data_IF_113735955287
#
_entry.id   IF_113735955287
#
_cell.length_a   1.000
_cell.length_b   1.000
_cell.length_c   1.000
_cell.angle_alpha   90.00
_cell.angle_beta   90.00
_cell.angle_gamma   90.00
#
_symmetry.space_group_name_H-M   'P 1'
#
loop_
_entity.id
_entity.type
_entity.pdbx_description
1 polymer ?
#
# COMPACT_ATOMS: atom_id res chain seq x y z
N UNK A 1 -8.47 7.42 -19.53
CA UNK A 1 -6.56 7.80 -18.82
C UNK A 1 -5.66 6.68 -19.78
N UNK A 2 -4.72 7.03 -20.20
CA UNK A 2 -3.90 6.29 -20.42
C UNK A 2 -2.99 5.87 -19.60
N UNK A 3 -3.56 4.22 -19.35
CA UNK A 3 -3.23 3.02 -18.59
C UNK A 3 -4.55 3.02 -18.02
N UNK A 4 -4.90 1.50 -17.74
CA UNK A 4 -5.88 1.35 -17.28
C UNK A 4 -7.11 1.74 -18.25
N UNK A 5 -7.18 0.45 -19.43
CA UNK A 5 -8.51 0.97 -19.80
C UNK A 5 -9.33 0.05 -19.41
N UNK A 6 -8.99 -0.70 -18.69
CA UNK A 6 -10.63 -1.81 -17.44
C UNK A 6 -10.57 -1.13 -16.60
N UNK A 7 -9.63 -1.35 -15.57
CA UNK A 7 -9.86 -1.04 -14.23
C UNK A 7 -8.51 -0.05 -13.74
N UNK A 8 -9.00 0.26 -12.42
CA UNK A 8 -8.32 1.44 -11.93
C UNK A 8 -8.39 0.26 -10.41
N UNK A 9 -6.84 0.10 -9.38
CA UNK A 9 -6.85 -0.92 -8.41
C UNK A 9 -6.78 0.20 -6.77
N UNK A 10 -7.13 -0.22 -6.04
CA UNK A 10 -6.49 0.39 -4.45
C UNK A 10 -6.22 2.05 -4.71
N UNK A 11 -7.12 2.64 -5.16
CA UNK A 11 -6.81 3.99 -4.92
C UNK A 11 -6.84 4.62 -3.42
N UNK A 12 -5.47 5.11 -3.33
CA UNK A 12 -5.67 5.96 -2.17
C UNK A 12 -5.26 7.95 -2.41
N UNK A 13 -5.67 8.46 -1.42
CA UNK A 13 -5.76 9.99 -1.85
C UNK A 13 -4.74 10.64 -0.96
N UNK A 14 -4.28 11.77 -0.99
CA UNK A 14 -3.05 12.63 -0.71
C UNK A 14 -3.27 14.06 -0.93
N UNK A 15 -3.42 14.97 -0.10
CA UNK A 15 -3.26 16.46 -0.45
C UNK A 15 -1.60 16.71 -0.54
N UNK A 16 -1.31 17.53 -1.38
CA UNK A 16 0.16 18.18 -1.82
C UNK A 16 0.19 19.20 -1.53
N UNK A 17 1.39 19.63 -1.20
CA UNK A 17 2.09 20.95 -0.32
C UNK A 17 1.25 22.39 -1.18
N UNK A 18 1.01 21.71 -2.35
CA UNK A 18 0.33 22.82 -3.31
C UNK A 18 -0.98 23.30 -3.25
N UNK A 19 -1.95 22.75 -2.35
CA UNK A 19 -2.85 22.51 -2.20
C UNK A 19 -4.03 21.40 -3.05
N UNK A 20 -3.16 21.27 -3.69
CA UNK A 20 -4.34 20.09 -4.97
C UNK A 20 -3.77 18.78 -4.21
N UNK A 21 -5.16 17.76 -4.92
CA UNK A 21 -5.40 16.53 -4.29
C UNK A 21 -4.90 15.28 -5.59
N UNK A 22 -4.22 14.35 -4.81
CA UNK A 22 -3.17 13.55 -5.87
C UNK A 22 -3.50 12.19 -5.47
N UNK A 23 -4.47 11.43 -6.52
CA UNK A 23 -5.24 10.11 -6.76
C UNK A 23 -3.60 9.47 -6.97
N UNK A 24 -3.48 8.22 -6.00
CA UNK A 24 -2.54 7.25 -6.86
C UNK A 24 -3.42 5.83 -6.88
N UNK A 25 -3.09 4.93 -7.87
CA UNK A 25 -3.74 3.82 -7.77
C UNK A 25 -2.96 2.60 -9.11
N UNK A 26 -3.43 1.76 -8.61
CA UNK A 26 -2.75 0.58 -10.02
C UNK A 26 -3.81 0.43 -11.59
N UNK A 27 -3.06 0.71 -12.59
CA UNK A 27 -3.92 0.11 -13.75
C UNK A 27 -3.63 -1.08 -14.18
N UNK A 28 -5.11 -1.30 -14.70
CA UNK A 28 -5.58 -3.29 -14.76
C UNK A 28 -4.15 -2.67 -16.74
N UNK A 29 -3.09 -3.00 -16.33
CA UNK A 29 -2.80 -2.81 -17.89
C UNK A 29 -1.22 -3.99 -17.61
N UNK A 30 -0.69 -4.08 -18.50
CA UNK A 30 0.39 -5.23 -18.52
C UNK A 30 1.67 -5.01 -18.04
N UNK A 31 2.14 -3.41 -17.89
CA UNK A 31 3.17 -3.05 -17.48
C UNK A 31 2.67 -2.40 -15.69
N UNK A 32 2.93 -3.09 -14.85
CA UNK A 32 2.75 -2.61 -13.60
C UNK A 32 3.47 -1.22 -13.37
N UNK A 33 2.74 -0.25 -12.89
CA UNK A 33 3.36 1.04 -12.62
C UNK A 33 2.36 1.59 -11.55
N UNK A 34 2.25 2.51 -10.80
CA UNK A 34 1.46 3.78 -9.86
C UNK A 34 1.20 4.78 -10.86
N UNK A 35 -0.23 5.07 -11.21
CA UNK A 35 -0.61 6.27 -11.91
C UNK A 35 -0.60 7.37 -10.82
N UNK A 36 -0.83 8.05 -11.23
CA UNK A 36 -1.21 9.28 -10.31
C UNK A 36 -2.29 10.49 -11.53
N UNK A 37 -2.98 10.85 -10.51
CA UNK A 37 -3.86 11.48 -11.12
C UNK A 37 -4.31 12.77 -10.22
N UNK A 38 -4.20 13.99 -10.35
CA UNK A 38 -4.67 15.38 -9.40
C UNK A 38 -5.78 16.21 -10.10
N UNK A 39 -6.33 16.45 -8.87
CA UNK A 39 -7.73 17.64 -8.59
C UNK A 39 -7.62 18.65 -7.64
N UNK A 40 -7.91 19.99 -7.86
CA UNK A 40 -8.14 21.07 -7.33
C UNK A 40 -9.10 20.86 -5.31
N UNK A 41 -10.00 19.96 -5.58
CA UNK A 41 -10.51 19.26 -4.85
C UNK A 41 -10.47 17.61 -4.69
N UNK A 42 -10.77 17.14 -3.17
CA UNK A 42 -10.87 15.77 -2.63
C UNK A 42 -11.91 15.11 -3.37
N UNK A 43 -13.37 15.61 -4.28
CA UNK A 43 -14.27 14.99 -4.80
C UNK A 43 -14.66 15.69 -6.12
N UNK A 44 -13.41 16.07 -6.82
CA UNK A 44 -13.57 16.67 -7.90
C UNK A 44 -12.95 15.89 -9.49
N UNK A 45 -13.00 16.28 -10.32
CA UNK A 45 -12.37 15.91 -11.64
C UNK A 45 -10.84 15.56 -11.54
N UNK A 46 -10.92 14.58 -11.26
CA UNK A 46 -9.29 13.79 -11.43
C UNK A 46 -9.04 13.77 -13.01
N UNK A 47 -7.84 14.51 -12.73
CA UNK A 47 -7.18 14.57 -14.38
C UNK A 47 -6.11 13.52 -14.72
N UNK A 48 -5.32 12.94 -15.39
CA UNK A 48 -4.56 12.01 -15.57
C UNK A 48 -2.73 13.46 -15.28
N UNK A 49 -2.04 13.01 -14.31
CA UNK A 49 -0.92 13.81 -14.06
C UNK A 49 0.83 12.95 -14.41
N UNK A 50 0.65 12.16 -14.35
CA UNK A 50 1.67 10.66 -14.75
C UNK A 50 1.85 9.28 -13.69
N UNK A 51 2.71 8.92 -14.13
CA UNK A 51 3.19 7.70 -12.95
C UNK A 51 4.13 7.72 -12.44
N UNK A 52 4.13 7.00 -11.59
CA UNK A 52 5.66 7.07 -10.33
C UNK A 52 6.56 6.80 -10.74
N UNK A 53 7.81 7.58 -10.78
CA UNK A 53 9.01 7.32 -11.55
C UNK A 53 10.19 7.61 -10.64
N UNK A 54 11.22 6.72 -11.26
CA UNK A 54 13.01 6.54 -10.60
C UNK A 54 13.24 8.70 -10.38
N UNK A 55 14.43 8.50 -9.63
CA UNK A 55 15.27 9.96 -9.41
C UNK A 55 15.40 9.93 -10.66
N UNK A 56 16.28 9.30 -11.41
CA UNK A 56 17.12 9.11 -13.00
C UNK A 56 16.02 9.35 -14.15
N UNK A 57 14.31 9.20 -13.77
CA UNK A 57 13.69 9.22 -14.82
C UNK A 57 12.78 8.02 -15.39
N UNK A 58 13.02 6.80 -15.28
CA UNK A 58 12.30 5.42 -15.47
C UNK A 58 10.92 5.49 -14.59
N UNK A 59 10.03 5.12 -14.95
CA UNK A 59 9.18 4.44 -14.30
C UNK A 59 9.58 3.16 -13.18
N UNK A 60 8.67 3.12 -11.69
CA UNK A 60 8.98 2.61 -11.15
C UNK A 60 8.55 1.16 -11.69
N UNK A 61 9.56 -0.34 -10.93
CA UNK A 61 9.14 -1.07 -11.30
C UNK A 61 9.63 -1.49 -12.81
N UNK A 62 10.39 -0.72 -13.66
CA UNK A 62 10.63 -1.27 -14.85
C UNK A 62 12.18 -1.40 -15.21
N UNK A 63 12.75 -1.42 -13.62
CA UNK A 63 14.68 -1.68 -13.73
C UNK A 63 14.14 -3.39 -13.74
N UNK A 64 15.05 -4.35 -14.07
CA UNK A 64 15.31 -5.85 -13.49
C UNK A 64 15.52 -5.77 -12.43
N UNK A 65 14.40 -7.11 -11.80
CA UNK A 65 14.52 -6.85 -10.00
C UNK A 65 14.72 -5.86 -9.24
N UNK A 66 13.58 -4.87 -9.76
CA UNK A 66 12.63 -4.37 -8.64
C UNK A 66 11.30 -4.85 -8.24
N UNK A 67 11.24 -4.64 -7.25
CA UNK A 67 9.36 -4.74 -6.70
C UNK A 67 8.64 -4.61 -7.33
N UNK A 68 7.46 -5.43 -7.88
CA UNK A 68 6.08 -4.75 -8.77
C UNK A 68 5.54 -3.79 -7.75
N UNK A 69 5.57 -2.66 -8.23
CA UNK A 69 4.53 -1.60 -7.89
C UNK A 69 3.30 -2.48 -7.70
N UNK A 70 2.58 -1.90 -6.63
CA UNK A 70 1.02 -2.87 -6.62
C UNK A 70 0.61 -1.97 -5.74
N UNK A 71 -0.78 -1.77 -5.24
CA UNK A 71 -1.64 -0.84 -3.97
C UNK A 71 -1.22 -0.22 -3.30
N UNK A 72 -1.11 1.05 -3.76
CA UNK A 72 0.08 2.17 -3.21
C UNK A 72 -1.16 2.95 -2.30
N UNK A 73 -0.22 3.07 -1.07
CA UNK A 73 -0.71 3.99 -0.32
C UNK A 73 -0.03 5.03 -0.30
N UNK A 74 -0.95 6.73 0.18
CA UNK A 74 0.21 7.69 0.28
C UNK A 74 -0.34 7.85 1.32
N UNK A 75 0.60 8.98 2.13
CA UNK A 75 0.81 9.90 3.56
C UNK A 75 1.69 10.69 3.56
N UNK A 76 1.03 11.99 3.92
CA UNK A 76 2.03 13.08 4.29
C UNK A 76 2.31 13.50 5.96
N UNK A 77 3.29 13.32 6.49
CA UNK A 77 3.28 13.03 7.49
C UNK A 77 3.20 15.28 7.89
N UNK A 78 3.45 15.32 9.28
CA UNK A 78 3.35 16.66 9.63
C UNK A 78 4.54 17.49 8.90
N UNK A 79 5.81 16.76 8.74
CA UNK A 79 6.56 17.99 8.64
C UNK A 79 6.52 17.80 7.11
N UNK A 80 5.84 17.71 6.28
CA UNK A 80 5.59 17.55 5.01
C UNK A 80 6.39 16.56 4.37
N UNK A 81 6.76 15.27 4.90
CA UNK A 81 7.21 14.67 4.16
C UNK A 81 5.92 13.44 3.67
N UNK A 82 6.23 13.16 2.33
CA UNK A 82 5.07 12.34 1.78
C UNK A 82 5.85 11.24 1.19
N UNK A 83 4.99 10.24 1.86
CA UNK A 83 5.46 8.55 2.12
C UNK A 83 4.58 7.54 0.88
N UNK A 84 4.99 7.00 -0.15
CA UNK A 84 4.29 5.54 -0.68
C UNK A 84 4.65 4.65 -0.23
N UNK A 85 3.99 3.64 0.15
CA UNK A 85 3.68 2.66 -0.03
C UNK A 85 3.47 1.61 -0.86
N UNK A 86 4.09 0.72 -1.32
CA UNK A 86 3.59 -0.24 -2.22
C UNK A 86 3.67 -1.52 -2.30
N UNK A 87 3.22 -2.59 -2.63
CA UNK A 87 4.12 -4.07 -3.54
C UNK A 87 3.20 -5.18 -3.19
N UNK A 88 3.03 -5.82 -3.47
CA UNK A 88 2.85 -7.34 -3.56
C UNK A 88 3.80 -8.56 -2.88
N UNK A 89 3.33 -9.07 -1.65
CA UNK A 89 4.08 -9.77 -0.76
C UNK A 89 3.85 -11.52 -1.37
N UNK A 90 5.00 -12.18 -1.34
CA UNK A 90 4.93 -13.54 -1.77
C UNK A 90 4.08 -14.68 -1.07
N UNK A 91 3.25 -15.29 -1.41
CA UNK A 91 2.70 -16.22 -0.53
C UNK A 91 2.78 -17.48 -0.37
N UNK A 92 4.29 -17.61 -0.83
CA UNK A 92 4.82 -18.76 -0.60
C UNK A 92 6.85 -18.61 -0.33
N UNK A 93 7.27 -19.47 0.61
CA UNK A 93 9.24 -19.28 0.53
C UNK A 93 9.63 -19.22 -1.15
N UNK A 94 9.11 -20.51 -1.77
CA UNK A 94 9.52 -20.43 -2.83
C UNK A 94 9.21 -19.26 -4.05
N UNK A 95 8.00 -18.54 -3.63
CA UNK A 95 8.32 -17.30 -4.66
C UNK A 95 8.60 -15.99 -4.38
N UNK A 96 8.74 -16.35 -2.51
CA UNK A 96 9.74 -15.39 -2.36
C UNK A 96 11.38 -15.29 -2.47
N UNK A 97 11.67 -16.66 -2.66
CA UNK A 97 12.73 -16.75 -3.26
C UNK A 97 13.11 -16.29 -4.87
N UNK A 98 11.99 -16.69 -5.56
CA UNK A 98 11.93 -16.25 -6.67
C UNK A 98 12.29 -14.98 -7.39
N UNK A 99 10.84 -13.83 -6.85
CA UNK A 99 10.75 -12.69 -6.73
C UNK A 99 11.57 -11.82 -5.99
N UNK A 100 11.61 -10.04 -5.99
CA UNK A 100 12.03 -9.38 -5.10
C UNK A 100 10.52 -8.68 -4.65
N UNK A 101 9.57 -9.00 -5.18
CA UNK A 101 8.39 -8.42 -4.59
C UNK A 101 8.15 -8.51 -2.73
N UNK A 102 7.40 -7.57 -2.10
CA UNK A 102 7.97 -7.15 -0.92
C UNK A 102 6.71 -6.19 -0.60
N UNK A 103 6.46 -5.60 0.61
CA UNK A 103 6.24 -4.51 1.56
C UNK A 103 7.02 -3.34 1.06
N UNK A 104 7.20 -2.39 0.44
CA UNK A 104 7.80 -1.36 0.19
C UNK A 104 7.49 0.33 0.85
N UNK A 105 8.88 1.30 0.93
CA UNK A 105 8.35 2.36 1.29
C UNK A 105 9.47 3.25 0.65
N UNK A 106 8.93 4.41 -0.17
CA UNK A 106 9.57 5.35 -0.46
C UNK A 106 9.09 6.82 0.10
N UNK A 107 9.91 7.35 -0.54
CA UNK A 107 9.45 8.84 -0.24
C UNK A 107 9.41 9.72 -1.56
N UNK A 108 8.55 10.40 -2.21
CA UNK A 108 8.39 11.61 -3.06
C UNK A 108 8.73 13.03 -2.76
N UNK A 109 9.01 13.69 -4.31
CA UNK A 109 9.35 14.92 -4.41
C UNK A 109 7.95 15.55 -4.50
N UNK A 110 8.28 16.80 -4.14
CA UNK A 110 6.83 18.07 -4.25
C UNK A 110 6.48 17.74 -5.22
N UNK A 111 6.89 17.48 -6.72
CA UNK A 111 6.26 17.12 -7.87
C UNK A 111 4.92 15.72 -7.79
N UNK A 112 5.21 15.43 -6.95
CA UNK A 112 4.28 13.78 -6.18
C UNK A 112 4.20 12.67 -7.34
N UNK A 113 5.37 12.62 -8.18
CA UNK A 113 5.78 11.84 -8.86
C UNK A 113 6.76 11.03 -8.47
N UNK A 114 8.04 11.64 -8.58
CA UNK A 114 9.60 11.67 -8.78
C UNK A 114 10.19 10.92 -7.12
N UNK A 115 10.47 9.90 -7.11
CA UNK A 115 11.03 9.45 -5.69
C UNK A 115 12.33 10.48 -5.34
N UNK A 116 12.21 10.10 -4.09
CA UNK A 116 13.13 11.11 -3.32
C UNK A 116 14.01 9.86 -2.50
N UNK A 117 13.72 9.19 -2.69
CA UNK A 117 14.41 7.25 -1.54
C UNK A 117 14.16 6.30 -2.24
N UNK A 118 14.80 5.63 -2.64
CA UNK A 118 14.80 4.29 -3.88
C UNK A 118 14.20 3.30 -2.67
N UNK A 119 13.06 2.94 -3.27
CA UNK A 119 12.53 1.35 -2.63
C UNK A 119 13.12 0.59 -1.42
N UNK A 120 12.75 0.69 0.11
CA UNK A 120 12.99 -0.15 0.76
C UNK A 120 11.94 -1.23 1.72
N UNK A 121 12.39 -2.29 1.79
CA UNK A 121 11.55 -3.30 2.14
C UNK A 121 10.96 -2.66 3.87
N UNK A 122 9.77 -2.85 3.85
CA UNK A 122 8.99 -2.45 5.00
C UNK A 122 8.44 -3.47 6.22
N UNK A 123 7.78 -5.03 5.56
CA UNK A 123 7.63 -5.34 6.40
C UNK A 123 8.32 -6.62 5.92
N UNK A 124 8.56 -7.63 7.25
CA UNK A 124 9.03 -9.18 6.42
C UNK A 124 8.20 -9.55 5.58
N UNK A 125 8.77 -10.54 4.61
CA UNK A 125 8.20 -11.92 3.65
C UNK A 125 8.36 -12.81 4.39
N UNK A 126 7.33 -13.79 3.79
CA UNK A 126 7.26 -15.45 4.08
C UNK A 126 9.03 -15.48 3.65
N UNK A 127 9.09 -16.39 4.97
CA UNK A 127 10.52 -17.24 4.90
C UNK A 127 11.54 -15.83 5.95
N UNK A 128 10.93 -14.72 5.89
CA UNK A 128 11.94 -13.87 6.56
C UNK A 128 11.04 -12.99 8.01
N UNK A 129 9.68 -14.03 8.21
CA UNK A 129 8.90 -13.56 9.70
C UNK A 129 8.61 -15.09 10.40
N UNK A 130 9.29 -15.71 10.27
CA UNK A 130 9.72 -16.83 11.09
C UNK A 130 9.48 -16.50 12.92
N UNK A 131 10.34 -15.53 13.01
CA UNK A 131 10.52 -15.18 14.63
C UNK A 131 10.05 -13.75 14.69
N UNK A 132 9.10 -13.43 14.13
CA UNK A 132 8.37 -12.00 14.30
C UNK A 132 6.58 -12.27 14.37
N UNK A 133 5.90 -11.23 15.24
CA UNK A 133 4.56 -11.24 14.89
C UNK A 133 4.22 -11.47 13.85
N UNK A 134 4.40 -11.34 12.31
CA UNK A 134 3.98 -11.66 11.21
C UNK A 134 3.79 -13.17 10.82
N UNK A 135 4.23 -13.56 11.07
CA UNK A 135 4.41 -14.97 10.56
C UNK A 135 3.17 -15.37 10.34
N UNK A 136 2.72 -15.87 9.41
CA UNK A 136 1.36 -16.79 8.45
C UNK A 136 0.59 -15.45 8.25
N UNK A 137 0.94 -14.11 8.92
CA UNK A 137 0.22 -12.94 8.65
C UNK A 137 0.66 -12.11 7.65
N UNK A 138 1.88 -12.43 7.03
CA UNK A 138 2.88 -11.22 6.19
C UNK A 138 1.86 -10.08 5.16
N UNK A 139 2.48 -9.30 4.91
CA UNK A 139 1.87 -8.24 3.87
C UNK A 139 1.59 -9.26 2.39
N UNK A 140 0.35 -9.35 1.84
CA UNK A 140 0.09 -9.83 0.80
C UNK A 140 -0.21 -8.60 -0.08
N UNK A 141 -1.00 -7.23 -0.01
CA UNK A 141 -1.51 -5.96 -0.90
C UNK A 141 -2.04 -5.25 0.01
N UNK A 142 -2.68 -4.10 -0.74
CA UNK A 142 -3.64 -3.44 0.06
C UNK A 142 -2.95 -2.40 1.04
N UNK A 143 -1.72 -1.78 1.14
CA UNK A 143 -1.17 -0.91 2.07
C UNK A 143 -1.97 0.35 2.42
N UNK A 144 -2.33 0.55 3.63
CA UNK A 144 -3.07 1.66 3.96
C UNK A 144 -2.03 2.49 5.40
N UNK A 145 -2.19 3.50 5.59
CA UNK A 145 -1.15 4.25 6.54
C UNK A 145 -2.04 5.30 7.38
N UNK A 146 -2.01 5.59 8.32
CA UNK A 146 -2.58 6.69 9.54
C UNK A 146 -1.80 7.09 10.43
N UNK A 147 -1.69 7.83 10.51
CA UNK A 147 -1.44 8.74 12.10
C UNK A 147 -2.04 8.78 13.20
N UNK A 148 -2.13 7.87 13.99
CA UNK A 148 -3.23 7.67 14.83
C UNK A 148 -2.35 8.24 17.35
N UNK A 149 -1.99 9.63 17.62
CA UNK A 149 -2.05 9.70 18.73
C UNK A 149 -0.57 9.24 18.56
N UNK A 150 0.59 9.98 17.27
CA UNK A 150 1.72 10.07 17.26
C UNK A 150 2.34 8.65 16.98
N UNK A 151 1.52 7.49 16.96
CA UNK A 151 2.20 6.23 16.10
C UNK A 151 1.10 6.38 14.91
N UNK A 152 1.96 5.02 14.06
CA UNK A 152 1.91 5.09 12.80
C UNK A 152 1.29 3.48 12.64
N UNK A 153 -0.38 3.43 12.20
CA UNK A 153 -1.37 2.17 11.74
C UNK A 153 -1.22 1.65 10.40
N UNK A 154 -0.31 1.05 10.24
CA UNK A 154 -0.26 0.10 8.22
C UNK A 154 -1.20 -0.49 8.88
N UNK A 155 -2.16 -0.20 7.79
CA UNK A 155 -3.61 -1.86 7.69
C UNK A 155 -3.19 -2.40 6.41
N UNK A 156 -3.18 -3.72 5.96
CA UNK A 156 -3.24 -4.18 5.18
C UNK A 156 -3.84 -5.39 4.98
N UNK A 157 -3.90 -6.14 3.51
CA UNK A 157 -4.61 -7.45 3.55
C UNK A 157 -3.39 -8.39 3.53
N UNK A 158 -3.13 -9.45 4.40
CA UNK A 158 -2.14 -10.82 4.44
C UNK A 158 -2.28 -11.62 3.24
N UNK A 159 -1.05 -12.59 3.47
CA UNK A 159 -1.46 -13.90 2.70
C UNK A 159 -2.48 -14.99 3.15
N UNK A 160 -2.57 -14.81 4.22
CA UNK A 160 -4.21 -15.75 4.90
C UNK A 160 -5.19 -14.84 4.79
N UNK A 161 -5.76 -15.68 3.56
CA UNK A 161 -7.40 -15.70 2.79
C UNK A 161 -7.46 -13.75 2.89
N UNK A 162 -6.25 -12.85 2.17
CA UNK A 162 -6.95 -11.80 2.61
C UNK A 162 -7.66 -11.00 3.79
N UNK A 163 -7.09 -11.93 4.70
CA UNK A 163 -7.29 -10.84 6.47
C UNK A 163 -7.00 -9.64 6.11
N UNK A 164 -7.67 -8.86 6.97
CA UNK A 164 -7.26 -7.24 7.07
C UNK A 164 -6.49 -6.78 8.56
N UNK A 165 -5.09 -7.20 8.49
CA UNK A 165 -4.54 -7.04 9.72
C UNK A 165 -3.88 -5.47 9.42
N UNK A 166 -2.96 -4.94 10.92
CA UNK A 166 -2.79 -4.03 11.23
C UNK A 166 -1.08 -4.20 11.70
N UNK A 167 -0.26 -3.07 11.53
CA UNK A 167 0.96 -3.31 12.44
C UNK A 167 1.12 -1.32 12.98
N UNK A 168 2.13 -1.64 13.98
CA UNK A 168 2.16 -0.27 14.11
C UNK A 168 3.54 0.06 15.15
N UNK A 169 3.81 1.44 14.40
CA UNK A 169 5.68 2.01 14.54
C UNK A 169 5.36 3.29 15.50
N UNK A 170 6.81 3.81 15.64
CA UNK A 170 6.67 4.75 15.89
C UNK A 170 7.38 5.47 14.93
N UNK A 171 7.18 5.34 13.78
CA UNK A 171 7.85 6.20 12.27
C UNK A 171 7.13 5.23 11.66
N UNK A 172 7.11 6.37 10.32
CA UNK A 172 6.34 5.94 9.15
C UNK A 172 7.32 4.58 8.24
N UNK A 173 8.37 4.36 8.04
CA UNK A 173 9.02 4.48 7.39
C UNK A 173 9.78 2.60 7.69
N UNK A 174 9.75 2.11 9.28
CA UNK A 174 10.23 1.14 9.55
C UNK A 174 10.15 0.36 10.91
N UNK A 175 10.10 -0.50 11.72
CA UNK A 175 10.47 -0.30 13.02
C UNK A 175 8.41 -1.07 13.08
N UNK A 176 7.73 -1.28 12.45
CA UNK A 176 6.43 -1.85 12.32
C UNK A 176 6.35 -3.27 13.79
N UNK A 177 5.40 -3.18 14.21
CA UNK A 177 4.95 -4.66 14.76
C UNK A 177 3.52 -5.00 14.41
N UNK A 178 3.40 -6.29 14.91
CA UNK A 178 2.35 -6.86 13.99
C UNK A 178 1.47 -6.82 15.30
N UNK A 179 -0.23 -5.70 15.11
CA UNK A 179 -0.61 -5.77 16.03
C UNK A 179 -1.89 -6.40 16.22
N UNK A 180 -2.67 -7.58 14.98
CA UNK A 180 -3.69 -8.31 15.00
C UNK A 180 -4.33 -7.97 13.49
N UNK A 181 -5.29 -9.14 13.66
CA UNK A 181 -6.24 -8.91 12.24
C UNK A 181 -7.64 -7.50 12.98
N UNK A 182 -8.13 -7.53 12.13
CA UNK A 182 -9.08 -6.01 12.34
C UNK A 182 -10.30 -6.68 11.68
N UNK A 183 -10.33 -7.99 10.85
CA UNK A 183 -11.72 -8.39 10.00
C UNK A 183 -10.94 -9.68 9.19
N UNK A 184 -11.71 -11.10 8.99
CA UNK A 184 -11.55 -12.06 8.49
C UNK A 184 -12.85 -12.26 7.80
N UNK A 185 -13.00 -12.69 6.58
CA UNK A 185 -14.35 -13.46 6.17
C UNK A 185 -13.71 -14.71 5.89
N UNK A 186 -12.66 -15.63 6.56
CA UNK A 186 -12.42 -16.71 6.16
C UNK A 186 -12.62 -17.16 7.91
N UNK A 187 -12.44 -16.74 8.69
CA UNK A 187 -12.75 -17.03 10.71
C UNK A 187 -14.31 -17.43 10.40
N UNK A 188 -14.72 -18.75 10.53
CA UNK A 188 -16.18 -19.18 9.57
C UNK A 188 -15.57 -20.10 11.45
N UNK A 189 -16.90 -19.76 12.18
CA UNK A 189 -17.15 -21.62 13.00
C UNK A 189 -17.49 -22.72 12.70
N UNK A 190 -17.28 -24.07 13.19
CA UNK A 190 -17.19 -25.01 12.70
C UNK A 190 -18.68 -25.33 12.02
N UNK A 191 -18.73 -25.56 10.95
CA UNK A 191 -20.00 -26.41 10.33
C UNK A 191 -21.09 -24.68 10.02
N UNK A 192 -20.23 -23.79 9.74
CA UNK A 192 -21.07 -22.86 9.32
C UNK A 192 -20.56 -22.50 7.80
N UNK A 193 -21.18 -22.00 6.79
CA UNK A 193 -20.44 -21.69 5.20
C UNK A 193 -20.66 -20.39 4.76
N UNK A 194 -19.63 -19.84 4.11
CA UNK A 194 -19.35 -18.53 4.18
C UNK A 194 -20.30 -17.88 3.09
N UNK A 195 -20.95 -16.44 3.57
CA UNK A 195 -21.95 -15.72 3.04
C UNK A 195 -21.52 -14.97 1.79
N UNK A 196 -20.21 -14.54 1.99
CA UNK A 196 -18.95 -14.16 0.56
C UNK A 196 -18.13 -14.67 0.28
N UNK A 197 -17.54 -14.32 -1.06
CA UNK A 197 -16.38 -14.95 -1.17
C UNK A 197 -15.47 -15.00 -0.44
N UNK A 198 -14.82 -15.78 0.02
CA UNK A 198 -13.47 -15.38 0.71
C UNK A 198 -11.92 -15.06 0.29
N UNK A 199 -11.54 -13.75 1.14
CA UNK A 199 -10.44 -12.90 0.77
C UNK A 199 -10.70 -12.01 0.06
N UNK A 200 -10.28 -11.11 -0.43
CA UNK A 200 -10.66 -9.02 -0.84
C UNK A 200 -11.03 -8.61 0.47
N UNK A 201 -10.52 -8.42 1.68
CA UNK A 201 -10.60 -7.72 2.67
C UNK A 201 -9.49 -6.54 2.57
N UNK A 202 -10.01 -5.65 2.00
CA UNK A 202 -9.35 -4.43 1.81
C UNK A 202 -9.58 -3.42 2.82
N UNK A 203 -8.78 -2.35 2.97
CA UNK A 203 -9.57 -1.04 3.61
C UNK A 203 -8.41 0.05 3.91
N UNK A 204 -9.08 0.63 3.99
CA UNK A 204 -7.75 2.07 4.97
C UNK A 204 -8.60 2.32 6.04
N UNK A 205 -7.83 3.23 6.57
CA UNK A 205 -8.09 4.09 8.30
C UNK A 205 -8.59 5.70 7.59
N UNK A 206 -9.82 6.23 8.09
CA UNK A 206 -9.87 7.67 7.76
C UNK A 206 -10.86 8.26 9.28
N UNK A 207 -10.45 9.32 9.59
CA UNK A 207 -10.58 10.34 10.51
C UNK A 207 -11.61 10.84 10.52
N UNK A 208 -13.09 10.66 10.65
CA UNK A 208 -13.84 11.67 10.58
C UNK A 208 -14.51 12.08 12.05
N UNK A 209 -14.36 13.48 12.56
CA UNK A 209 -15.28 14.21 13.35
C UNK A 209 -14.27 13.60 14.92
N UNK A 210 -12.75 12.76 14.44
CA UNK A 210 -12.29 12.56 15.72
C UNK A 210 -12.60 11.22 16.04
N UNK A 211 -13.89 10.63 14.99
CA UNK A 211 -13.54 9.19 15.16
C UNK A 211 -12.89 8.24 14.01
N UNK A 212 -12.14 7.41 14.02
CA UNK A 212 -11.59 6.32 12.75
C UNK A 212 -12.09 5.60 12.64
N UNK A 213 -12.50 4.83 11.54
CA UNK A 213 -13.34 3.89 10.64
C UNK A 213 -11.79 2.97 9.69
#
# INVERSE_FOLDING_TARGET
MPHGEHELWAPDVVQGKDGRYYLYYCPDDKVKSIGVAVCDTPAGHYMFYGVVREREGGILGERPGDTIPFDPGVFRDEDGTVYLYSGNGPRTEKKAVKTQNASVVMTLEDDMLTLRTEPRRLLPTVGHSRDTGFAGHELFEASSIRKIRGKYYLVYSSIACHELCYAVSDRPDRGFRYGGVVVSNCDLFPGEKPRYAFGNNHGGLECINGQYY
#
